data_IF_059968215047
#
_entry.id   IF_059968215047
#
_cell.length_a   1.000
_cell.length_b   1.000
_cell.length_c   1.000
_cell.angle_alpha   90.00
_cell.angle_beta   90.00
_cell.angle_gamma   90.00
#
_symmetry.space_group_name_H-M   'P 1'
#
loop_
_entity.id
_entity.type
_entity.pdbx_description
1 polymer ?
#
# COMPACT_ATOMS: atom_id res chain seq x y z
N UNK A 1 -5.17 3.03 -21.31
CA UNK A 1 -4.59 3.72 -19.67
C UNK A 1 -6.89 4.08 -20.01
N UNK A 2 -6.67 3.37 -18.58
CA UNK A 2 -8.55 3.28 -18.53
C UNK A 2 -9.52 4.47 -17.86
N UNK A 3 -8.84 5.94 -17.96
CA UNK A 3 -9.17 6.95 -17.51
C UNK A 3 -9.72 7.43 -16.64
N UNK A 4 -9.51 6.58 -15.29
CA UNK A 4 -10.30 6.62 -13.87
C UNK A 4 -8.90 6.56 -12.93
N UNK A 5 -9.44 7.52 -11.85
CA UNK A 5 -8.29 7.00 -10.35
C UNK A 5 -9.37 5.61 -9.55
N UNK A 6 -10.33 5.11 -10.06
CA UNK A 6 -10.57 4.25 -9.36
C UNK A 6 -10.39 3.24 -9.99
N UNK A 7 -9.93 1.94 -9.47
CA UNK A 7 -9.13 0.88 -9.32
C UNK A 7 -9.81 -0.49 -8.86
N UNK A 8 -11.29 -0.06 -8.48
CA UNK A 8 -12.01 -1.28 -7.86
C UNK A 8 -12.30 -2.39 -8.16
N UNK A 9 -12.18 -2.24 -9.59
CA UNK A 9 -12.53 -3.64 -10.46
C UNK A 9 -11.11 -4.48 -11.05
N UNK A 10 -9.96 -3.82 -10.30
CA UNK A 10 -8.60 -4.19 -10.91
C UNK A 10 -7.86 -4.76 -9.77
N UNK A 11 -7.01 -5.92 -10.13
CA UNK A 11 -6.20 -6.86 -9.01
C UNK A 11 -4.82 -5.99 -9.14
N UNK A 12 -4.06 -5.84 -7.96
CA UNK A 12 -2.47 -5.65 -8.53
C UNK A 12 -2.14 -6.81 -7.93
N UNK A 13 -1.01 -6.99 -8.48
CA UNK A 13 -0.05 -8.20 -7.95
C UNK A 13 1.72 -7.52 -7.81
N UNK A 14 2.32 -7.68 -6.82
CA UNK A 14 3.34 -7.16 -6.31
C UNK A 14 4.11 -8.11 -5.81
N UNK A 15 5.59 -8.35 -6.07
CA UNK A 15 6.63 -9.25 -5.53
C UNK A 15 6.79 -9.23 -4.45
N UNK A 16 6.73 -7.74 -3.87
CA UNK A 16 6.85 -7.68 -2.21
C UNK A 16 5.78 -6.67 -1.49
N UNK A 17 5.51 -7.29 -0.42
CA UNK A 17 4.90 -6.36 0.38
C UNK A 17 4.66 -4.86 0.40
N UNK A 18 3.52 -4.00 -0.26
CA UNK A 18 3.63 -2.43 -1.03
C UNK A 18 4.48 -2.40 1.01
N UNK A 19 5.29 -0.97 0.81
CA UNK A 19 5.26 -0.25 2.06
C UNK A 19 4.53 0.68 1.97
N UNK A 20 4.86 1.79 3.09
CA UNK A 20 3.46 2.65 3.71
C UNK A 20 3.45 3.21 2.43
N UNK A 21 4.38 3.82 1.37
CA UNK A 21 3.82 4.78 0.23
C UNK A 21 3.12 4.12 -0.28
N UNK A 22 3.80 2.58 -0.63
CA UNK A 22 2.91 2.25 -1.89
C UNK A 22 1.26 1.89 -1.29
N UNK A 23 1.23 1.44 0.10
CA UNK A 23 0.13 0.95 0.38
C UNK A 23 -0.84 2.44 0.83
N UNK A 24 -0.33 3.08 1.08
CA UNK A 24 -1.26 4.79 0.31
C UNK A 24 -1.57 4.95 -0.62
N UNK A 25 -1.06 4.44 -1.92
CA UNK A 25 -1.44 4.60 -3.09
C UNK A 25 -2.21 3.68 -3.53
N UNK A 26 -2.26 1.85 -2.71
CA UNK A 26 -3.10 1.06 -3.19
C UNK A 26 -4.94 1.45 -2.85
N UNK A 27 -4.73 2.12 -1.75
CA UNK A 27 -6.10 2.73 -0.88
C UNK A 27 -6.58 4.26 -1.40
N UNK A 28 -5.44 5.11 -2.03
CA UNK A 28 -6.17 6.12 -2.74
C UNK A 28 -6.61 5.82 -3.91
N UNK A 29 -6.35 4.66 -4.33
CA UNK A 29 -6.48 3.92 -5.96
C UNK A 29 -7.61 3.30 -6.17
N UNK A 30 -8.45 3.02 -4.74
CA UNK A 30 -9.45 1.92 -4.70
C UNK A 30 -9.18 0.70 -4.91
N UNK A 31 -7.80 -0.14 -5.16
CA UNK A 31 -7.83 -1.46 -5.64
C UNK A 31 -8.47 -2.29 -4.77
N UNK A 32 -9.35 -3.43 -5.86
CA UNK A 32 -9.89 -4.17 -5.60
C UNK A 32 -9.28 -5.50 -4.29
N UNK A 33 -8.17 -5.78 -5.13
CA UNK A 33 -7.13 -6.84 -4.58
C UNK A 33 -5.98 -6.44 -4.51
N UNK A 34 -5.03 -7.15 -3.27
CA UNK A 34 -3.96 -6.92 -4.04
C UNK A 34 -2.94 -8.75 -3.57
N UNK A 35 -2.28 -8.92 -4.26
CA UNK A 35 -1.26 -10.27 -4.12
C UNK A 35 -0.17 -10.39 -4.21
N UNK A 36 0.70 -10.22 -2.91
CA UNK A 36 1.68 -10.05 -2.12
C UNK A 36 3.02 -11.36 -2.33
N UNK A 37 3.89 -11.24 -2.91
CA UNK A 37 4.79 -12.16 -2.96
C UNK A 37 5.42 -12.43 -1.90
N UNK A 38 6.35 -12.09 -0.99
CA UNK A 38 7.36 -11.92 -0.22
C UNK A 38 6.84 -10.95 0.91
N UNK A 39 6.69 -10.93 2.30
CA UNK A 39 6.89 -10.06 3.26
C UNK A 39 7.84 -8.52 3.41
N UNK A 40 7.69 -7.45 4.18
CA UNK A 40 8.35 -7.01 4.48
C UNK A 40 9.37 -7.32 5.24
N UNK A 41 9.33 -8.24 6.14
CA UNK A 41 10.94 -8.91 6.91
C UNK A 41 11.63 -9.69 5.87
N UNK A 42 11.05 -9.93 4.81
CA UNK A 42 11.86 -10.31 3.80
C UNK A 42 12.71 -9.14 3.00
N UNK A 43 12.30 -8.57 3.21
CA UNK A 43 12.54 -7.11 2.45
C UNK A 43 14.12 -6.84 2.96
N UNK A 44 13.64 -6.38 4.64
CA UNK A 44 14.18 -5.97 4.99
C UNK A 44 15.92 -6.82 5.18
N UNK A 45 15.55 -8.21 5.35
CA UNK A 45 16.77 -8.76 5.17
C UNK A 45 17.52 -8.52 4.24
N UNK A 46 17.14 -8.16 2.89
CA UNK A 46 18.36 -7.55 2.15
C UNK A 46 18.53 -6.59 2.23
N UNK A 47 18.18 -5.41 3.23
CA UNK A 47 18.47 -4.38 2.99
C UNK A 47 17.73 -3.05 2.65
N UNK A 48 16.18 -3.39 2.31
CA UNK A 48 15.30 -2.59 2.19
C UNK A 48 14.80 -1.89 3.49
N UNK A 49 14.35 -0.81 3.33
CA UNK A 49 13.59 0.16 4.73
C UNK A 49 11.96 -0.19 4.95
N UNK A 50 11.44 -0.92 4.06
CA UNK A 50 10.17 -0.92 4.36
C UNK A 50 9.75 -1.14 5.78
N UNK A 51 10.06 -2.16 6.27
CA UNK A 51 9.76 -2.82 7.75
C UNK A 51 9.95 -1.29 8.54
N UNK A 52 11.10 -0.56 8.69
CA UNK A 52 11.82 0.33 9.10
C UNK A 52 10.31 1.94 9.19
N UNK A 53 10.19 1.40 7.86
CA UNK A 53 8.74 2.82 7.73
C UNK A 53 7.51 1.94 8.33
N UNK A 54 7.30 1.20 8.34
CA UNK A 54 5.69 0.18 9.47
C UNK A 54 5.99 0.57 10.66
N UNK A 55 7.46 0.51 11.22
CA UNK A 55 7.65 0.77 12.26
C UNK A 55 7.27 1.91 12.76
N UNK A 56 8.52 3.17 11.67
CA UNK A 56 7.68 4.14 12.33
C UNK A 56 6.37 4.97 12.36
N UNK A 57 5.61 4.01 11.47
CA UNK A 57 4.12 4.13 11.05
C UNK A 57 3.50 3.50 12.49
N UNK A 58 3.79 2.80 13.02
CA UNK A 58 3.13 1.76 14.52
C UNK A 58 3.68 3.04 15.28
N UNK A 59 4.43 3.76 15.45
CA UNK A 59 4.97 4.10 16.91
C UNK A 59 6.46 3.61 17.29
N UNK A 60 6.78 2.58 16.98
CA UNK A 60 7.97 1.56 17.47
C UNK A 60 8.96 1.94 16.91
N UNK A 61 9.67 2.59 15.87
CA UNK A 61 10.67 3.21 15.49
C UNK A 61 11.32 4.01 16.23
N UNK A 62 11.83 4.03 17.45
CA UNK A 62 12.57 5.00 18.51
C UNK A 62 13.35 5.65 18.09
N UNK A 63 13.77 5.78 16.91
CA UNK A 63 14.68 6.81 16.04
C UNK A 63 14.82 6.92 14.84
N UNK A 64 13.68 6.73 14.06
CA UNK A 64 13.57 7.27 12.83
C UNK A 64 12.41 8.46 12.74
N UNK A 65 11.73 8.99 13.98
CA UNK A 65 11.19 9.65 13.83
C UNK A 65 10.62 10.71 12.81
N UNK A 66 9.80 10.82 12.53
CA UNK A 66 9.27 12.28 11.44
C UNK A 66 9.67 13.67 12.17
N UNK A 67 10.58 14.20 11.84
CA UNK A 67 11.19 15.17 13.01
C UNK A 67 10.08 16.50 12.11
N UNK A 68 9.22 16.89 12.33
CA UNK A 68 8.76 18.03 12.15
C UNK A 68 9.42 19.32 12.93
N UNK A 69 9.93 20.76 11.41
CA UNK A 69 10.22 21.50 11.72
C UNK A 69 9.45 22.56 11.16
N UNK A 70 8.88 23.78 11.82
CA UNK A 70 8.63 24.90 11.10
C UNK A 70 6.95 24.65 10.92
N UNK A 71 5.82 23.81 11.64
CA UNK A 71 4.42 23.48 11.50
C UNK A 71 4.03 24.66 11.89
N UNK A 72 3.57 25.62 11.30
CA UNK A 72 2.30 26.46 11.37
C UNK A 72 1.10 25.92 11.42
N UNK A 73 0.28 25.68 12.35
CA UNK A 73 -1.19 25.29 12.87
C UNK A 73 -1.83 26.17 11.84
N UNK A 74 -2.93 25.48 11.07
CA UNK A 74 -3.85 26.75 10.38
C UNK A 74 -4.44 27.52 11.66
N UNK A 75 -4.29 28.66 11.34
CA UNK A 75 -4.79 29.76 12.05
C UNK A 75 -6.11 30.21 12.17
N UNK A 76 -6.93 29.48 11.25
CA UNK A 76 -8.39 29.47 11.26
C UNK A 76 -8.90 28.79 13.18
N UNK A 77 -9.01 29.34 13.77
CA UNK A 77 -9.56 28.65 15.01
C UNK A 77 -11.20 28.16 15.00
N UNK A 78 -11.84 28.11 13.17
CA UNK A 78 -12.49 26.72 13.00
C UNK A 78 -12.59 25.67 14.10
N UNK A 79 -13.52 25.19 14.72
CA UNK A 79 -13.39 23.82 14.27
C UNK A 79 -13.66 22.72 13.39
N UNK A 80 -13.44 22.95 12.42
CA UNK A 80 -13.77 22.17 11.34
C UNK A 80 -13.39 21.19 11.82
N UNK A 81 -14.91 19.99 11.75
CA UNK A 81 -15.19 18.87 11.84
C UNK A 81 -14.90 18.05 10.73
N UNK A 82 -13.71 17.60 11.12
CA UNK A 82 -13.08 16.09 10.08
C UNK A 82 -14.75 15.81 9.72
N UNK A 83 -14.69 15.94 8.33
CA UNK A 83 -15.91 15.31 7.44
C UNK A 83 -15.95 13.86 8.04
N UNK A 84 -17.17 13.60 7.88
CA UNK A 84 -17.46 11.84 8.28
C UNK A 84 -16.80 10.89 7.34
N UNK A 85 -15.63 10.14 7.32
CA UNK A 85 -14.91 9.61 6.61
C UNK A 85 -16.25 8.74 6.68
N UNK A 86 -16.38 8.25 4.83
CA UNK A 86 -16.60 7.21 4.84
C UNK A 86 -16.79 6.21 4.07
N UNK A 87 -16.17 4.91 5.36
CA UNK A 87 -15.95 3.80 5.20
C UNK A 87 -15.91 3.36 3.81
N UNK A 88 -14.98 3.33 2.96
CA UNK A 88 -14.57 2.57 2.21
C UNK A 88 -14.68 1.06 2.26
N UNK A 89 -14.82 0.23 1.00
CA UNK A 89 -14.72 -1.07 0.60
C UNK A 89 -13.04 -0.61 0.98
N UNK A 90 -12.65 -2.06 1.99
CA UNK A 90 -11.41 -2.20 2.35
C UNK A 90 -10.72 -3.11 0.98
N UNK A 91 -9.28 -3.07 0.88
CA UNK A 91 -8.69 -3.81 -0.39
C UNK A 91 -8.89 -5.12 0.08
N UNK A 92 -8.54 -6.22 -0.57
CA UNK A 92 -8.46 -7.50 -0.16
C UNK A 92 -7.06 -7.90 -0.32
N UNK A 93 -6.61 -8.92 0.45
CA UNK A 93 -5.01 -8.88 0.71
C UNK A 93 -5.22 -10.15 0.77
N UNK A 94 -3.95 -10.85 -0.22
CA UNK A 94 -3.62 -12.39 -0.54
C UNK A 94 -2.12 -12.37 -0.25
N UNK A 95 -1.92 -13.23 0.35
CA UNK A 95 -0.40 -13.58 0.69
C UNK A 95 0.12 -14.51 0.52
N UNK A 96 0.86 -14.29 -0.52
CA UNK A 96 1.39 -15.54 -1.46
C UNK A 96 0.49 -15.59 -2.81
N UNK A 97 1.25 -16.11 -3.98
CA UNK A 97 0.36 -16.64 -5.07
C UNK A 97 0.84 -17.88 -5.94
N UNK A 98 -0.48 -19.02 -5.64
CA UNK A 98 -0.36 -20.11 -5.92
C UNK A 98 0.83 -20.13 -7.08
N UNK A 99 1.62 -21.26 -7.73
CA UNK A 99 2.81 -21.47 -8.45
C UNK A 99 1.95 -21.48 -9.53
N UNK A 100 0.68 -22.36 -9.89
CA UNK A 100 -0.51 -22.60 -10.80
C UNK A 100 -0.78 -21.32 -11.10
N UNK A 101 -1.38 -20.51 -10.37
CA UNK A 101 -1.71 -19.20 -11.09
C UNK A 101 -0.38 -18.21 -11.20
N UNK A 102 0.27 -18.24 -10.58
CA UNK A 102 2.00 -18.23 -11.32
C UNK A 102 1.98 -17.66 -12.62
N UNK A 103 1.81 -19.37 -13.12
CA UNK A 103 1.89 -20.49 -14.22
C UNK A 103 1.00 -19.50 -15.35
N UNK A 104 -0.43 -19.79 -14.62
CA UNK A 104 -1.42 -19.40 -16.08
C UNK A 104 -1.50 -17.85 -15.84
N UNK A 105 -1.42 -16.95 -14.59
CA UNK A 105 -1.12 -15.48 -15.05
C UNK A 105 -0.40 -14.86 -15.64
N UNK A 106 1.25 -14.96 -15.78
CA UNK A 106 2.24 -14.48 -15.76
C UNK A 106 3.24 -15.01 -16.87
N UNK A 107 3.17 -16.91 -17.49
CA UNK A 107 3.64 -17.88 -18.40
C UNK A 107 2.87 -18.16 -19.81
N UNK A 108 1.85 -17.83 -19.35
CA UNK A 108 0.45 -18.20 -20.54
C UNK A 108 0.92 -16.97 -21.99
N UNK A 109 1.65 -17.91 -22.84
CA UNK A 109 1.82 -16.90 -23.65
C UNK A 109 0.01 -16.63 -24.41
N UNK A 110 -1.03 -17.10 -24.27
CA UNK A 110 -2.20 -16.65 -25.09
C UNK A 110 -2.91 -15.45 -24.17
N UNK A 111 -2.32 -15.37 -22.78
CA UNK A 111 -2.65 -13.99 -22.39
C UNK A 111 -1.22 -12.86 -22.25
N UNK A 112 -0.17 -12.97 -21.96
CA UNK A 112 0.96 -12.59 -22.29
C UNK A 112 1.61 -12.29 -23.31
N UNK A 113 1.06 -11.54 -24.31
CA UNK A 113 1.69 -11.14 -25.80
C UNK A 113 2.79 -10.53 -25.66
#
# INVERSE_FOLDING_TARGET
>A
AIGSHDLSDCELFTTCEPCPMCWGAVQWSRLGKVHIGVDRHTAAKYGFDDKVFYDEVDAKAGHYGLRRSGFIRDTSSGLDKEPQRIDKNMVEVHDGILIEDVQSLFMDPKLNR
#
